data_IF_914249419984
#
_entry.id   IF_914249419984
#
_cell.length_a   1.000
_cell.length_b   1.000
_cell.length_c   1.000
_cell.angle_alpha   90.00
_cell.angle_beta   90.00
_cell.angle_gamma   90.00
#
_symmetry.space_group_name_H-M   'P 1'
#
loop_
_entity.id
_entity.type
_entity.pdbx_description
1 polymer ?
#
# COMPACT_ATOMS: atom_id res chain seq x y z
N UNK A 1 -7.34 -17.70 -17.76
CA UNK A 1 -8.45 -17.11 -17.13
C UNK A 1 -8.71 -15.92 -17.69
N UNK A 2 -10.06 -15.27 -18.01
CA UNK A 2 -10.45 -13.85 -18.24
C UNK A 2 -10.96 -13.89 -16.50
N UNK A 3 -10.58 -12.88 -15.98
CA UNK A 3 -10.67 -12.40 -14.47
C UNK A 3 -12.31 -12.35 -14.39
N UNK A 4 -13.04 -12.52 -13.80
CA UNK A 4 -14.24 -12.35 -13.52
C UNK A 4 -15.03 -11.20 -12.96
N UNK A 5 -14.88 -10.13 -13.67
CA UNK A 5 -15.71 -9.01 -12.93
C UNK A 5 -16.89 -9.02 -12.61
N UNK A 6 -17.45 -9.97 -12.95
CA UNK A 6 -19.15 -9.78 -12.78
C UNK A 6 -19.18 -10.29 -11.46
N UNK A 7 -18.77 -11.19 -10.80
CA UNK A 7 -18.67 -11.62 -9.67
C UNK A 7 -18.42 -10.77 -8.39
N UNK A 8 -17.18 -9.40 -8.80
CA UNK A 8 -17.13 -8.48 -7.91
C UNK A 8 -18.37 -7.51 -8.38
N UNK A 9 -18.71 -7.52 -9.23
CA UNK A 9 -19.91 -6.19 -9.59
C UNK A 9 -21.23 -6.58 -8.68
N UNK A 10 -21.18 -7.76 -8.49
CA UNK A 10 -21.93 -8.49 -7.73
C UNK A 10 -22.33 -7.94 -6.10
N UNK A 11 -20.77 -8.06 -5.65
CA UNK A 11 -20.47 -7.62 -4.06
C UNK A 11 -20.99 -6.15 -4.06
N UNK A 12 -20.95 -5.18 -4.72
CA UNK A 12 -21.53 -4.03 -5.01
C UNK A 12 -22.92 -3.08 -5.25
N UNK A 13 -23.37 -2.69 -4.76
CA UNK A 13 -24.31 -1.65 -4.95
C UNK A 13 -24.21 -0.62 -6.25
N UNK A 14 -24.82 -0.76 -7.07
CA UNK A 14 -25.20 0.08 -8.13
C UNK A 14 -23.49 0.43 -9.31
N UNK A 15 -23.24 -0.62 -9.32
CA UNK A 15 -22.03 -1.11 -10.02
C UNK A 15 -22.09 -0.61 -11.33
N UNK A 16 -20.90 0.27 -11.26
CA UNK A 16 -20.77 1.34 -12.76
C UNK A 16 -19.48 0.59 -13.44
N UNK A 17 -19.11 -0.55 -14.24
CA UNK A 17 -18.14 -0.89 -15.11
C UNK A 17 -17.50 0.10 -15.45
N UNK A 18 -16.33 0.75 -15.35
CA UNK A 18 -15.42 2.01 -15.66
C UNK A 18 -14.75 1.41 -17.05
N UNK A 19 -14.04 -0.20 -16.97
CA UNK A 19 -13.16 -0.45 -17.96
C UNK A 19 -13.55 -1.90 -17.39
N UNK A 20 -13.91 -3.02 -18.95
CA UNK A 20 -14.73 -3.91 -19.13
C UNK A 20 -14.06 -4.79 -18.75
N UNK A 21 -12.62 -4.64 -18.84
CA UNK A 21 -11.79 -5.76 -18.69
C UNK A 21 -10.84 -5.77 -16.92
N UNK A 22 -11.19 -4.80 -16.28
CA UNK A 22 -10.07 -4.38 -15.26
C UNK A 22 -10.71 -3.16 -13.87
N UNK A 23 -11.69 -2.90 -14.40
CA UNK A 23 -12.02 -1.64 -12.99
C UNK A 23 -13.50 -1.81 -12.89
N UNK A 24 -14.08 -1.78 -11.98
CA UNK A 24 -15.78 -1.76 -11.22
C UNK A 24 -15.80 -0.53 -10.09
N UNK A 25 -16.60 0.13 -10.37
CA UNK A 25 -17.02 1.33 -9.21
C UNK A 25 -18.06 0.98 -8.45
N UNK A 26 -18.58 1.35 -7.40
CA UNK A 26 -19.82 1.43 -6.90
C UNK A 26 -20.02 1.46 -5.44
N UNK A 27 -20.56 1.04 -4.77
CA UNK A 27 -21.21 1.01 -2.93
C UNK A 27 -21.06 0.12 -2.35
N UNK A 28 -20.18 -0.30 -1.17
CA UNK A 28 -20.80 -1.22 -0.33
C UNK A 28 -21.38 -0.08 0.71
N UNK A 29 -22.72 -0.33 0.93
CA UNK A 29 -23.58 1.12 1.87
C UNK A 29 -23.39 2.19 1.14
N UNK A 30 -23.10 2.83 2.18
CA UNK A 30 -22.60 4.54 1.96
C UNK A 30 -21.17 4.63 1.69
N UNK A 31 -20.39 3.58 1.35
CA UNK A 31 -19.09 4.17 1.09
C UNK A 31 -18.82 3.26 -0.12
N UNK A 32 -18.15 4.62 -1.14
CA UNK A 32 -17.88 4.42 -2.56
C UNK A 32 -16.36 3.67 -2.77
N UNK A 33 -16.32 2.55 -3.15
CA UNK A 33 -15.56 1.48 -3.37
C UNK A 33 -15.01 1.48 -4.70
N UNK A 34 -14.12 1.58 -5.14
CA UNK A 34 -13.10 0.91 -6.38
C UNK A 34 -12.31 -0.07 -6.12
N UNK A 35 -12.69 -0.94 -7.46
CA UNK A 35 -12.32 -2.42 -7.21
C UNK A 35 -11.54 -2.28 -8.84
N UNK A 36 -10.13 -2.63 -9.11
CA UNK A 36 -9.17 -2.42 -10.05
C UNK A 36 -8.59 -3.70 -9.91
N UNK A 37 -8.39 -4.45 -11.49
CA UNK A 37 -6.98 -5.28 -11.37
C UNK A 37 -6.47 -4.93 -12.25
N UNK A 38 -4.84 -4.85 -12.05
CA UNK A 38 -3.91 -4.70 -12.66
C UNK A 38 -2.94 -5.73 -12.57
N UNK A 39 -2.25 -6.21 -14.10
CA UNK A 39 -1.30 -6.61 -14.17
C UNK A 39 -0.23 -6.20 -13.74
N UNK A 40 0.82 -6.64 -12.92
CA UNK A 40 2.55 -6.63 -12.54
C UNK A 40 3.32 -7.73 -13.13
N UNK A 41 3.78 -6.84 -13.86
CA UNK A 41 5.38 -7.86 -13.90
C UNK A 41 6.42 -7.90 -13.06
N UNK A 42 6.68 -9.20 -12.52
CA UNK A 42 7.89 -9.24 -11.46
C UNK A 42 8.56 -10.24 -12.04
N UNK A 43 9.76 -9.29 -12.72
CA UNK A 43 11.29 -10.11 -13.25
C UNK A 43 9.99 -10.68 -14.80
N UNK A 44 10.49 -12.07 -14.97
CA UNK A 44 9.61 -12.84 -16.44
C UNK A 44 8.34 -13.34 -15.96
N UNK A 45 7.59 -13.16 -14.85
CA UNK A 45 6.04 -13.41 -14.38
C UNK A 45 5.35 -12.72 -14.42
N UNK A 46 4.42 -12.49 -14.69
CA UNK A 46 2.67 -11.58 -14.82
C UNK A 46 2.33 -12.20 -13.53
N UNK A 47 1.60 -11.21 -12.85
CA UNK A 47 0.99 -11.64 -12.12
C UNK A 47 -0.12 -10.37 -11.55
N UNK A 48 -1.44 -11.24 -12.13
CA UNK A 48 -2.79 -10.46 -11.63
C UNK A 48 -2.76 -9.59 -10.22
N UNK A 49 -2.85 -8.53 -10.39
CA UNK A 49 -3.39 -7.75 -8.67
C UNK A 49 -4.67 -7.21 -8.46
N UNK A 50 -4.99 -7.65 -7.62
CA UNK A 50 -6.57 -7.18 -7.32
C UNK A 50 -6.20 -5.67 -6.50
N UNK A 51 -6.78 -4.47 -6.44
CA UNK A 51 -6.57 -3.20 -6.16
C UNK A 51 -8.08 -2.54 -5.52
N UNK A 52 -8.62 -2.64 -4.33
CA UNK A 52 -9.49 -2.22 -3.40
C UNK A 52 -9.20 -0.42 -3.32
N UNK A 53 -10.14 0.53 -3.56
CA UNK A 53 -9.80 1.79 -3.21
C UNK A 53 -11.19 2.00 -2.89
N UNK A 54 -11.16 2.61 -1.67
CA UNK A 54 -11.99 3.88 -0.92
C UNK A 54 -11.73 5.39 -1.10
N UNK A 55 -12.15 6.43 -0.84
CA UNK A 55 -12.01 7.40 -0.37
C UNK A 55 -11.41 7.55 1.50
N UNK A 56 -10.23 8.19 1.24
CA UNK A 56 -9.62 8.29 2.82
C UNK A 56 -9.34 9.90 2.91
N UNK A 57 -10.14 10.36 4.32
CA UNK A 57 -10.48 11.53 5.03
C UNK A 57 -9.38 12.44 4.47
N UNK A 58 -9.22 13.78 4.59
CA UNK A 58 -8.02 14.32 4.15
C UNK A 58 -7.06 14.51 5.35
N UNK A 59 -5.92 14.45 5.35
CA UNK A 59 -5.08 15.03 6.45
C UNK A 59 -4.90 13.74 7.61
N UNK A 60 -4.98 12.50 6.85
CA UNK A 60 -5.23 10.75 7.69
C UNK A 60 -4.51 9.91 6.40
N UNK A 61 -3.25 9.85 7.04
CA UNK A 61 -2.18 8.74 6.29
C UNK A 61 -1.68 7.84 6.89
N UNK A 62 -2.06 6.38 6.54
CA UNK A 62 -2.12 5.59 7.44
C UNK A 62 -1.40 4.23 6.43
N UNK A 63 -0.24 3.86 6.49
CA UNK A 63 -0.02 2.19 5.84
C UNK A 63 0.10 1.36 6.77
N UNK A 64 -0.50 0.40 6.89
CA UNK A 64 -0.39 -0.83 7.28
C UNK A 64 -0.02 -2.26 6.41
N UNK A 65 0.76 -2.37 6.94
CA UNK A 65 2.23 -3.91 5.71
C UNK A 65 2.47 -4.22 6.86
N UNK A 66 2.75 -6.12 5.97
CA UNK A 66 3.34 -6.92 6.64
C UNK A 66 5.04 -6.43 6.94
N UNK A 67 6.06 -6.66 7.93
CA UNK A 67 7.12 -6.78 8.43
C UNK A 67 8.06 -7.39 7.01
N UNK A 68 9.09 -6.33 6.60
CA UNK A 68 9.86 -7.45 6.33
C UNK A 68 11.32 -7.35 6.83
N UNK A 69 11.69 -8.97 6.67
CA UNK A 69 12.74 -9.15 6.84
C UNK A 69 13.68 -8.17 7.85
N UNK A 70 14.45 -7.06 6.85
CA UNK A 70 14.73 -6.00 6.92
C UNK A 70 14.67 -5.10 8.29
N UNK A 71 13.04 -4.51 8.02
CA UNK A 71 12.53 -4.25 9.38
C UNK A 71 12.04 -4.55 10.29
N UNK A 72 11.98 -6.14 10.47
CA UNK A 72 12.21 -6.69 11.63
C UNK A 72 13.49 -7.02 12.28
N UNK A 73 14.93 -6.97 11.82
CA UNK A 73 16.01 -6.55 12.51
C UNK A 73 16.24 -4.94 12.94
N UNK A 74 15.56 -4.36 12.00
CA UNK A 74 16.19 -2.86 12.19
C UNK A 74 14.99 -2.29 13.41
N UNK A 75 13.66 -2.86 13.50
CA UNK A 75 12.94 -2.95 14.75
C UNK A 75 13.75 -3.57 16.43
N UNK A 76 14.22 -4.85 15.54
CA UNK A 76 14.78 -5.55 17.29
C UNK A 76 16.01 -4.95 17.66
N UNK A 77 16.77 -4.20 16.53
CA UNK A 77 18.10 -3.56 17.19
C UNK A 77 18.05 -1.99 17.98
N UNK A 78 16.32 -1.35 17.79
CA UNK A 78 16.29 -0.71 18.37
C UNK A 78 16.50 0.63 17.13
N UNK A 79 16.99 0.40 15.76
CA UNK A 79 17.31 1.06 14.91
C UNK A 79 15.99 1.71 14.03
N UNK A 80 14.30 1.14 14.20
CA UNK A 80 13.46 1.35 13.92
C UNK A 80 12.02 2.03 14.84
N UNK A 81 11.25 2.37 14.79
CA UNK A 81 10.28 2.51 15.63
C UNK A 81 9.10 2.09 14.77
N UNK A 82 8.24 0.65 15.22
CA UNK A 82 7.25 0.33 15.01
C UNK A 82 5.90 1.31 15.87
N UNK A 83 5.17 1.90 15.15
CA UNK A 83 3.60 2.22 15.99
C UNK A 83 2.95 1.04 16.41
N UNK A 84 2.78 1.16 17.45
CA UNK A 84 2.01 0.14 18.87
C UNK A 84 0.66 0.66 18.84
N UNK A 85 -0.13 -0.10 18.30
CA UNK A 85 -1.43 -0.26 17.95
C UNK A 85 -2.19 -0.26 19.57
N UNK A 86 -0.95 -1.01 20.45
CA UNK A 86 -1.55 -1.57 21.36
C UNK A 86 -2.06 -2.59 21.95
N UNK A 87 -2.84 -3.68 20.39
CA UNK A 87 -2.80 -5.12 20.32
C UNK A 87 -1.28 -5.39 20.36
N UNK A 88 -0.73 -6.43 21.35
CA UNK A 88 -0.10 -7.40 20.86
C UNK A 88 -0.21 -8.31 19.79
N UNK A 89 -0.75 -8.67 19.34
CA UNK A 89 -0.74 -9.71 18.59
C UNK A 89 -1.05 -8.47 17.00
N UNK A 90 -1.20 -7.73 16.93
CA UNK A 90 -1.76 -7.43 15.76
C UNK A 90 -0.03 -6.07 15.38
N UNK A 91 0.34 -5.54 16.40
CA UNK A 91 1.79 -4.95 16.50
C UNK A 91 2.74 -5.97 16.35
N UNK A 92 2.89 -7.91 16.71
CA UNK A 92 3.25 -8.93 15.86
C UNK A 92 3.63 -8.80 14.46
N UNK A 93 2.38 -8.88 13.94
CA UNK A 93 2.04 -9.02 12.71
C UNK A 93 2.13 -7.91 11.57
N UNK A 94 2.23 -6.85 11.76
CA UNK A 94 1.73 -5.40 10.91
C UNK A 94 2.53 -4.39 11.15
N UNK A 95 3.13 -3.77 10.71
CA UNK A 95 3.73 -2.65 10.68
C UNK A 95 2.97 -1.41 10.06
N UNK A 96 2.58 -0.58 11.15
CA UNK A 96 1.98 0.73 11.23
C UNK A 96 2.93 1.98 10.46
N UNK A 97 2.38 3.21 9.78
CA UNK A 97 3.34 4.00 9.04
C UNK A 97 2.35 5.28 8.92
N UNK A 98 3.19 6.30 9.51
CA UNK A 98 1.91 7.52 9.08
C UNK A 98 1.38 8.42 9.26
N UNK A 99 0.03 7.57 10.45
CA UNK A 99 -1.21 8.09 11.42
C UNK A 99 -0.27 8.81 12.56
N UNK A 100 -1.33 9.29 13.39
CA UNK A 100 -0.53 9.81 15.14
C UNK A 100 -1.38 8.20 15.41
N UNK A 101 -0.60 7.41 16.58
CA UNK A 101 -0.76 6.70 17.23
C UNK A 101 -2.30 6.40 17.62
N UNK A 102 -3.07 7.26 17.95
CA UNK A 102 -4.31 7.63 18.68
C UNK A 102 -5.45 7.21 17.59
N UNK A 103 -4.89 7.71 16.36
CA UNK A 103 -6.18 7.69 15.49
C UNK A 103 -6.52 6.23 14.97
N UNK A 104 -4.89 5.46 14.36
CA UNK A 104 -4.78 4.05 14.23
C UNK A 104 -5.06 3.44 15.32
N UNK A 105 -5.01 3.62 16.54
CA UNK A 105 -6.00 2.64 17.60
C UNK A 105 -7.14 2.91 17.57
N UNK A 106 -7.81 4.39 17.22
CA UNK A 106 -9.11 4.17 17.28
C UNK A 106 -9.89 3.18 15.55
N UNK A 107 -9.09 3.44 14.61
CA UNK A 107 -9.69 2.57 13.80
C UNK A 107 -8.94 0.92 14.20
N UNK A 108 -8.09 0.58 14.07
CA UNK A 108 -7.92 -0.94 14.50
C UNK A 108 -8.78 -1.30 15.54
N UNK A 109 -9.02 -0.69 16.65
CA UNK A 109 -10.00 -0.64 17.50
C UNK A 109 -11.61 -1.47 17.07
N UNK A 110 -11.37 -1.13 16.12
CA UNK A 110 -12.81 -1.64 15.53
C UNK A 110 -12.60 -3.01 15.12
N UNK A 111 -13.45 -3.90 15.77
CA UNK A 111 -13.39 -5.64 15.71
C UNK A 111 -13.24 -6.21 14.03
N UNK A 112 -14.07 -5.64 13.37
CA UNK A 112 -14.26 -5.92 12.03
C UNK A 112 -13.57 -5.56 11.01
N UNK A 113 -12.86 -4.03 11.03
CA UNK A 113 -11.40 -3.69 10.28
C UNK A 113 -10.38 -4.49 11.07
N UNK A 114 -9.98 -4.73 12.36
CA UNK A 114 -8.79 -6.15 12.95
C UNK A 114 -9.13 -7.41 12.54
N UNK A 115 -10.80 -7.76 12.41
CA UNK A 115 -10.43 -9.57 11.82
C UNK A 115 -10.42 -9.42 10.58
N UNK A 116 -10.69 -8.17 9.75
CA UNK A 116 -10.89 -8.26 8.59
C UNK A 116 -9.37 -8.40 7.87
N UNK A 117 -8.85 -7.67 8.51
CA UNK A 117 -7.22 -6.95 8.30
C UNK A 117 -6.13 -8.47 8.51
N UNK A 118 -6.74 -9.22 9.34
CA UNK A 118 -6.29 -9.95 9.76
C UNK A 118 -6.17 -11.29 8.31
N UNK A 119 -7.90 -11.47 8.56
CA UNK A 119 -7.78 -12.83 7.60
C UNK A 119 -7.34 -12.26 5.87
N UNK A 120 -7.18 -11.21 5.60
CA UNK A 120 -6.45 -10.65 4.74
C UNK A 120 -4.97 -10.81 4.71
N UNK A 121 -4.23 -11.38 5.67
CA UNK A 121 -3.08 -11.29 5.62
C UNK A 121 -2.88 -13.21 4.62
N UNK A 122 -2.11 -12.64 3.43
CA UNK A 122 -1.54 -13.62 2.79
C UNK A 122 -0.14 -12.90 2.75
N UNK A 123 0.62 -14.11 2.45
CA UNK A 123 2.16 -13.89 2.25
C UNK A 123 2.54 -12.67 1.27
N UNK A 124 1.71 -12.60 0.38
CA UNK A 124 2.04 -11.36 -0.90
C UNK A 124 1.29 -10.02 -0.23
N UNK A 125 1.74 -9.34 0.89
CA UNK A 125 1.71 -7.65 0.16
C UNK A 125 0.85 -7.08 0.68
N UNK A 126 0.31 -6.70 1.71
CA UNK A 126 -0.65 -5.29 2.10
C UNK A 126 -0.16 -4.29 2.22
N UNK A 127 -0.50 -3.71 1.26
CA UNK A 127 -0.38 -1.99 0.94
C UNK A 127 -1.93 -1.22 1.31
N UNK A 128 -1.85 -0.67 2.43
CA UNK A 128 -2.66 1.06 2.19
C UNK A 128 -1.58 1.78 2.33
N UNK A 129 -1.61 1.95 0.43
CA UNK A 129 -0.25 3.07 -0.45
C UNK A 129 -1.29 4.77 -0.27
N UNK A 130 -1.57 5.41 0.69
CA UNK A 130 -1.98 6.84 0.63
C UNK A 130 -0.84 7.35 -1.08
N UNK A 131 -1.54 7.26 -2.07
CA UNK A 131 -0.33 8.30 -2.83
C UNK A 131 -0.76 9.74 -2.77
N UNK A 132 -0.24 10.41 -2.33
CA UNK A 132 0.17 12.24 -2.01
C UNK A 132 0.07 13.19 -3.78
N UNK A 133 0.92 12.41 -4.15
CA UNK A 133 0.85 12.91 -5.80
C UNK A 133 -0.06 13.17 -6.85
N UNK A 134 -1.47 12.45 -6.34
CA UNK A 134 -2.28 12.94 -7.40
C UNK A 134 -3.31 13.02 -6.92
N UNK A 135 -3.60 14.09 -5.91
CA UNK A 135 -4.84 14.97 -5.92
C UNK A 135 -6.38 14.26 -5.60
N UNK A 136 -6.46 13.36 -5.33
CA UNK A 136 -7.56 12.17 -4.37
C UNK A 136 -7.14 11.40 -3.05
N UNK A 137 -7.00 11.55 -2.23
CA UNK A 137 -6.71 10.96 -1.35
C UNK A 137 -7.63 9.47 -1.10
N UNK A 138 -7.10 8.19 -1.45
CA UNK A 138 -8.10 6.95 -1.17
C UNK A 138 -6.82 5.53 -0.72
N UNK A 139 -7.64 5.18 0.81
CA UNK A 139 -7.16 3.50 0.84
C UNK A 139 -7.03 2.74 0.32
N UNK A 140 -6.34 2.02 -0.32
CA UNK A 140 -5.99 1.58 -1.50
C UNK A 140 -5.46 -0.13 -0.64
N UNK A 141 -5.75 -1.25 -0.62
CA UNK A 141 -5.51 -2.50 -0.34
C UNK A 141 -5.58 -3.13 -2.02
N UNK A 142 -3.79 -3.57 -2.14
CA UNK A 142 -3.45 -4.45 -2.73
C UNK A 142 -2.77 -5.73 -2.85
N UNK A 143 -3.54 -6.29 -3.52
CA UNK A 143 -2.84 -8.11 -3.21
C UNK A 143 -3.12 -8.81 -4.62
N UNK A 144 -2.18 -9.85 -4.73
CA UNK A 144 -2.37 -10.72 -5.56
C UNK A 144 -3.40 -12.06 -5.69
N UNK A 145 -4.07 -12.29 -7.07
CA UNK A 145 -4.78 -13.31 -7.13
C UNK A 145 -5.96 -13.80 -6.84
N UNK A 146 -6.58 -12.35 -6.23
CA UNK A 146 -7.96 -12.64 -5.47
C UNK A 146 -9.07 -12.95 -6.09
N UNK A 147 -8.79 -12.77 -7.81
CA UNK A 147 -10.46 -12.46 -8.81
C UNK A 147 -10.97 -13.52 -8.80
N UNK A 148 -10.34 -15.18 -8.80
CA UNK A 148 -10.47 -16.02 -8.42
C UNK A 148 -10.86 -16.58 -7.19
N UNK A 149 -11.37 -15.82 -5.99
CA UNK A 149 -11.37 -16.12 -4.68
C UNK A 149 -12.45 -15.17 -4.06
N UNK A 150 -13.68 -15.51 -4.64
CA UNK A 150 -14.95 -14.77 -4.50
C UNK A 150 -15.16 -14.25 -2.88
N UNK A 151 -14.71 -15.19 -2.18
CA UNK A 151 -14.92 -14.73 -0.45
C UNK A 151 -13.57 -13.88 -0.40
N UNK A 152 -12.64 -13.96 -0.50
CA UNK A 152 -11.50 -12.83 -0.11
C UNK A 152 -12.16 -11.85 -0.69
N UNK A 153 -12.75 -11.46 -2.29
CA UNK A 153 -12.77 -9.90 -3.09
C UNK A 153 -13.75 -9.44 -1.95
N UNK A 154 -15.04 -10.69 -1.42
CA UNK A 154 -16.14 -10.08 -0.49
C UNK A 154 -15.48 -9.44 0.80
N UNK A 155 -14.46 -9.97 1.30
CA UNK A 155 -14.08 -9.57 2.61
C UNK A 155 -13.16 -8.29 2.30
N UNK A 156 -12.50 -8.33 1.72
CA UNK A 156 -11.75 -7.02 0.54
C UNK A 156 -12.32 -6.03 0.94
N UNK A 157 -13.43 -5.93 0.18
CA UNK A 157 -14.23 -4.85 -0.34
C UNK A 157 -15.01 -4.57 1.08
N UNK A 158 -15.59 -5.47 1.94
CA UNK A 158 -16.48 -5.24 3.31
C UNK A 158 -15.28 -4.39 3.95
N UNK A 159 -13.87 -4.91 4.12
CA UNK A 159 -13.09 -4.10 5.05
C UNK A 159 -12.88 -3.15 4.75
N UNK A 160 -12.22 -3.28 3.59
CA UNK A 160 -12.20 -1.86 3.20
C UNK A 160 -13.41 -0.46 3.19
N UNK A 161 -14.36 -1.05 2.82
CA UNK A 161 -15.42 0.01 3.07
C UNK A 161 -15.76 0.19 4.23
N UNK A 162 -15.45 -0.47 5.26
CA UNK A 162 -15.88 0.02 6.84
C UNK A 162 -14.50 0.58 7.06
N UNK A 163 -13.39 0.55 6.87
CA UNK A 163 -12.33 1.33 6.94
C UNK A 163 -12.23 2.77 6.21
N UNK A 164 -13.22 2.83 5.30
CA UNK A 164 -13.57 4.70 5.07
C UNK A 164 -14.69 4.81 6.14
N UNK A 165 -15.71 4.28 6.14
CA UNK A 165 -16.60 5.13 7.49
C UNK A 165 -15.99 5.57 8.74
N UNK A 166 -14.87 4.41 9.09
CA UNK A 166 -14.38 4.55 10.79
C UNK A 166 -13.81 5.53 10.97
N UNK A 167 -12.61 6.08 9.60
CA UNK A 167 -11.75 6.94 9.34
C UNK A 167 -12.13 8.14 9.03
N UNK A 168 -13.56 8.34 8.37
CA UNK A 168 -14.27 9.58 8.01
C UNK A 168 -14.42 10.02 9.44
N UNK A 169 -15.50 8.89 10.25
CA UNK A 169 -15.62 9.01 11.51
C UNK A 169 -14.97 9.55 12.33
N UNK A 170 -13.53 9.04 12.67
CA UNK A 170 -12.71 8.99 13.53
C UNK A 170 -11.51 11.13 13.45
N UNK A 171 -11.93 11.14 11.54
CA UNK A 171 -11.19 12.32 11.72
C UNK A 171 -12.13 13.88 11.83
N UNK A 172 -13.37 13.29 11.75
CA UNK A 172 -14.53 13.88 11.85
C UNK A 172 -14.57 14.62 13.62
N UNK A 173 -14.69 13.51 14.38
CA UNK A 173 -14.05 13.94 15.88
C UNK A 173 -13.32 14.82 16.32
N UNK A 174 -12.04 14.57 15.27
CA UNK A 174 -10.85 15.38 15.46
C UNK A 174 -11.47 16.61 14.91
N UNK A 175 -11.26 16.52 13.77
CA UNK A 175 -11.81 18.39 13.42
C UNK A 175 -12.31 19.10 14.19
N UNK A 176 -14.01 18.27 14.59
CA UNK A 176 -14.77 19.09 15.84
C UNK A 176 -14.16 19.32 17.35
N UNK A 177 -13.56 18.34 17.42
CA UNK A 177 -12.72 18.89 18.84
C UNK A 177 -11.57 20.08 18.70
N UNK A 178 -11.09 19.98 17.43
CA UNK A 178 -10.25 21.08 17.06
C UNK A 178 -10.72 22.51 16.95
N UNK A 179 -12.11 22.45 15.98
CA UNK A 179 -12.88 23.58 15.87
C UNK A 179 -13.44 24.04 16.93
N UNK A 180 -13.87 23.11 18.08
CA UNK A 180 -14.68 23.57 19.40
C UNK A 180 -13.92 24.44 19.91
N UNK A 181 -13.00 24.51 20.11
CA UNK A 181 -11.46 24.54 21.23
C UNK A 181 -11.71 24.40 22.35
N UNK A 182 -12.12 22.79 22.11
CA UNK A 182 -12.52 22.20 23.35
C UNK A 182 -11.71 21.08 23.20
N UNK A 183 -11.03 21.59 24.80
CA UNK A 183 -8.91 20.99 24.96
C UNK A 183 -9.05 19.62 25.89
N UNK A 184 -10.35 19.30 25.92
CA UNK A 184 -10.71 17.96 26.88
C UNK A 184 -9.85 17.53 28.41
N UNK A 185 -9.80 16.87 28.94
CA UNK A 185 -8.74 16.51 30.10
C UNK A 185 -7.15 16.37 29.69
N UNK A 186 -7.17 16.57 28.18
CA UNK A 186 -5.62 16.95 27.66
C UNK A 186 -5.05 17.80 27.29
N UNK A 187 -3.86 17.19 27.87
CA UNK A 187 -2.76 18.45 28.07
C UNK A 187 -2.11 19.24 26.81
N UNK A 188 -2.57 20.60 26.99
CA UNK A 188 -1.77 20.94 25.53
C UNK A 188 -0.51 20.40 24.80
N UNK A 189 0.57 20.11 25.47
CA UNK A 189 1.51 19.27 24.99
C UNK A 189 1.53 17.98 23.85
N UNK A 190 0.31 17.88 23.75
CA UNK A 190 -0.05 16.18 22.84
C UNK A 190 -0.52 17.23 20.93
N UNK A 191 -0.66 17.97 20.83
CA UNK A 191 -1.42 18.28 19.70
C UNK A 191 -0.43 18.71 18.74
N UNK A 192 0.87 19.59 19.10
CA UNK A 192 2.53 19.97 18.36
C UNK A 192 2.91 18.52 18.25
N UNK A 193 3.16 17.84 19.00
CA UNK A 193 3.59 16.32 18.87
C UNK A 193 2.94 15.89 17.84
N UNK A 194 1.54 15.91 17.95
CA UNK A 194 0.86 14.78 16.89
C UNK A 194 0.97 15.34 15.50
N UNK A 195 0.95 16.52 15.33
CA UNK A 195 1.37 17.47 14.16
C UNK A 195 3.06 16.95 13.47
N UNK A 196 3.78 17.38 15.01
CA UNK A 196 5.10 16.78 14.32
C UNK A 196 5.83 15.62 14.19
N UNK A 197 4.34 14.18 14.70
CA UNK A 197 4.75 13.11 14.23
C UNK A 197 3.87 12.97 12.81
N UNK A 198 2.94 13.55 12.38
CA UNK A 198 2.24 13.29 10.74
C UNK A 198 3.38 13.89 9.87
N UNK A 199 4.08 14.85 10.31
CA UNK A 199 5.01 15.69 9.31
C UNK A 199 6.39 14.56 9.43
N UNK A 200 7.11 14.26 10.62
CA UNK A 200 8.17 13.08 10.44
C UNK A 200 7.96 11.49 9.79
N UNK A 201 6.63 10.93 10.19
CA UNK A 201 6.08 10.33 9.31
C UNK A 201 5.83 10.22 7.90
N UNK A 202 5.17 11.59 7.25
CA UNK A 202 5.24 11.67 5.69
C UNK A 202 6.85 12.15 5.20
N UNK A 203 7.83 12.43 6.37
CA UNK A 203 8.91 13.02 5.70
C UNK A 203 9.26 11.17 5.47
N UNK A 204 9.22 10.85 6.53
CA UNK A 204 9.73 9.36 6.57
C UNK A 204 9.27 8.22 5.01
N UNK A 205 8.06 8.22 5.04
CA UNK A 205 7.73 7.92 3.86
C UNK A 205 8.22 8.60 2.60
N UNK A 206 7.91 9.65 2.71
CA UNK A 206 8.63 10.50 0.97
C UNK A 206 9.94 10.16 0.96
N UNK A 207 11.10 9.89 1.92
CA UNK A 207 12.54 9.74 1.76
C UNK A 207 12.42 7.92 1.66
N UNK A 208 11.58 7.51 2.25
CA UNK A 208 11.73 5.68 1.88
C UNK A 208 11.51 5.51 0.13
N UNK A 209 10.44 6.07 -0.50
CA UNK A 209 9.92 6.26 -1.82
C UNK A 209 11.00 6.81 -2.36
N UNK A 210 11.78 7.96 -2.12
CA UNK A 210 12.70 8.60 -3.02
C UNK A 210 13.84 7.45 -2.61
N UNK A 211 14.14 6.61 -1.95
CA UNK A 211 15.25 5.43 -2.43
C UNK A 211 14.76 4.23 -3.22
N UNK A 212 13.44 3.84 -2.77
CA UNK A 212 13.24 2.70 -3.50
C UNK A 212 13.05 3.50 -5.35
N UNK A 213 12.76 4.33 -5.65
CA UNK A 213 13.10 4.90 -6.84
C UNK A 213 14.23 5.22 -7.06
N UNK A 214 15.30 5.51 -6.51
CA UNK A 214 16.86 5.69 -6.31
C UNK A 214 17.24 3.68 -7.21
N UNK A 215 16.92 3.24 -5.87
CA UNK A 215 16.92 1.70 -6.21
C UNK A 215 16.53 0.69 -7.71
N UNK A 216 15.58 0.97 -8.10
CA UNK A 216 14.60 0.55 -9.29
C UNK A 216 15.57 1.35 -10.50
N UNK A 217 15.82 2.36 -10.45
CA UNK A 217 16.62 2.91 -11.53
C UNK A 217 18.05 2.62 -11.67
N UNK A 218 18.83 2.23 -10.60
CA UNK A 218 20.43 1.84 -10.13
C UNK A 218 20.25 0.19 -10.74
N UNK A 219 19.21 -0.54 -10.74
CA UNK A 219 19.25 -1.64 -10.87
C UNK A 219 19.18 -1.71 -12.13
N UNK A 220 18.00 -1.21 -12.45
CA UNK A 220 17.91 -1.37 -14.82
C UNK A 220 19.82 -0.96 -15.27
N UNK A 221 19.96 0.12 -14.55
CA UNK A 221 21.69 0.78 -15.01
C UNK A 221 22.47 -0.31 -15.06
N UNK A 222 22.71 -1.05 -14.20
CA UNK A 222 23.88 -2.41 -13.62
C UNK A 222 23.32 -3.30 -14.85
N UNK A 223 21.79 -3.82 -14.75
CA UNK A 223 21.19 -4.57 -16.18
C UNK A 223 22.14 -4.37 -17.19
N UNK A 224 21.21 -2.99 -18.06
CA UNK A 224 21.56 -2.33 -18.79
C UNK A 224 23.39 -2.00 -19.16
N UNK A 225 24.11 -2.05 -18.11
CA UNK A 225 25.79 -2.09 -18.51
C UNK A 225 26.05 -3.69 -18.68
N UNK A 226 25.71 -4.90 -17.79
CA UNK A 226 26.01 -5.96 -18.15
C UNK A 226 25.70 -6.28 -19.63
N UNK A 227 24.76 -6.05 -19.92
CA UNK A 227 24.20 -6.57 -21.53
C UNK A 227 24.74 -5.96 -22.33
N UNK A 228 25.21 -4.86 -22.23
CA UNK A 228 26.16 -3.96 -23.01
C UNK A 228 28.00 -4.79 -22.84
N UNK A 229 28.65 -4.89 -21.94
CA UNK A 229 29.87 -5.92 -21.70
C UNK A 229 29.13 -7.00 -22.82
N UNK A 230 28.25 -8.12 -22.19
CA UNK A 230 28.09 -9.09 -22.89
C UNK A 230 28.61 -9.33 -24.03
N UNK A 231 27.47 -8.30 -25.10
CA UNK A 231 27.35 -7.48 -26.42
C UNK A 231 28.40 -6.98 -26.86
N UNK A 232 29.48 -6.84 -26.14
CA UNK A 232 30.62 -6.17 -26.98
C UNK A 232 31.37 -7.29 -26.76
N UNK A 233 31.39 -8.42 -26.14
CA UNK A 233 32.29 -9.58 -25.55
C UNK A 233 32.16 -10.77 -26.91
N UNK A 234 30.93 -10.41 -27.59
CA UNK A 234 30.08 -11.62 -28.32
C UNK A 234 30.83 -10.91 -29.79
N UNK A 235 30.78 -9.27 -29.73
CA UNK A 235 31.03 -8.96 -30.98
C UNK A 235 32.43 -8.93 -30.92
N UNK A 236 33.26 -8.52 -30.20
CA UNK A 236 34.67 -9.11 -29.94
C UNK A 236 35.13 -10.53 -30.55
N UNK A 237 34.94 -11.70 -29.59
CA UNK A 237 34.69 -12.96 -30.54
C UNK A 237 33.97 -13.19 -31.75
N UNK A 238 33.38 -13.09 -32.09
CA UNK A 238 32.95 -12.91 -33.86
C UNK A 238 33.69 -12.48 -34.79
N UNK A 239 34.45 -11.46 -34.31
CA UNK A 239 35.44 -10.74 -34.96
C UNK A 239 36.69 -10.58 -34.91
N UNK A 240 37.01 -11.56 -33.75
CA UNK A 240 38.40 -11.63 -33.45
C UNK A 240 39.09 -12.18 -34.63
N UNK A 241 38.64 -13.78 -34.64
CA UNK A 241 39.70 -14.64 -35.52
C UNK A 241 39.57 -13.79 -37.06
N UNK A 242 38.40 -13.21 -37.54
CA UNK A 242 38.61 -12.66 -39.15
C UNK A 242 39.37 -11.42 -38.98
N UNK A 243 39.99 -10.94 -38.34
CA UNK A 243 40.75 -10.30 -38.02
C UNK A 243 42.39 -10.63 -37.69
N UNK A 244 42.34 -11.13 -36.63
CA UNK A 244 43.48 -12.51 -36.96
C UNK A 244 43.85 -13.19 -37.87
N UNK A 245 42.92 -13.11 -38.49
CA UNK A 245 43.31 -14.21 -40.57
C UNK A 245 43.81 -12.79 -41.25
N UNK A 246 43.80 -11.79 -41.27
CA UNK A 246 44.13 -10.75 -42.06
C UNK A 246 45.57 -10.06 -41.50
N UNK A 247 46.09 -10.16 -41.06
CA UNK A 247 47.67 -9.95 -40.15
C UNK A 247 48.55 -11.09 -40.36
N UNK A 248 47.71 -11.69 -40.87
CA UNK A 248 49.31 -13.41 -41.30
C UNK A 248 49.29 -12.98 -42.46
#
# INVERSE_FOLDING_TARGET
>A
MKPNLQAVAGLLERPEILDGGATVRGFAGDQLVTFRLKLRENGSVSVVWTEVSVPAPEGLIVGIRLPTAREEREVQKGLAVAFRTGDSEFDKVFIVDGAPERMVREIIDDEEIRRGVFSLRSPNVFFVKYEVLTQKGAFTLQMPGWVDEADNAALAVRTMAKLGVVAARVMGRTRADAEAGYRGANDPGRRKRDQEEVEEAMRRILVREARRRRGENLGKFLVGALLVVILAGVVAFAIGPEIASRLR
#
